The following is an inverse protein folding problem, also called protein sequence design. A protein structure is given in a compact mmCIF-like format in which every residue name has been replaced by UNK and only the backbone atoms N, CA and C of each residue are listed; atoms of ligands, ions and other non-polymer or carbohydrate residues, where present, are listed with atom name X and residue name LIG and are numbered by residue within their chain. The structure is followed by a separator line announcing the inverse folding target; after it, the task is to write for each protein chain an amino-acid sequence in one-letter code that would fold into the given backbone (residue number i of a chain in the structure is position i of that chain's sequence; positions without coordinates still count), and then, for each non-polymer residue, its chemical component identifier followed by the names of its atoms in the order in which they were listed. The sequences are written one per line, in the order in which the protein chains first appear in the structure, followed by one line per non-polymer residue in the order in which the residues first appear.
data_IF_779901679517
#
_entry.id   IF_779901679517
#
_cell.length_a   1.000
_cell.length_b   1.000
_cell.length_c   1.000
_cell.angle_alpha   90.00
_cell.angle_beta   90.00
_cell.angle_gamma   90.00
#
_symmetry.space_group_name_H-M   'P 1'
#
loop_
_entity.id
_entity.type
_entity.pdbx_description
1 polymer ?
#
# COMPACT_ATOMS: atom_id res chain seq x y z
N UNK A 1 -24.96 32.11 -40.35
CA UNK A 1 -24.24 31.78 -41.26
C UNK A 1 -25.08 30.11 -41.40
N UNK A 2 -25.43 29.40 -42.39
CA UNK A 2 -26.13 27.29 -41.61
C UNK A 2 -24.20 26.83 -42.20
N UNK A 3 -23.89 26.15 -41.50
CA UNK A 3 -22.83 25.04 -41.33
C UNK A 3 -23.34 23.85 -41.90
N UNK A 4 -23.04 23.30 -43.10
CA UNK A 4 -22.68 21.99 -43.67
C UNK A 4 -21.94 21.18 -43.69
N UNK A 5 -21.84 19.90 -43.74
CA UNK A 5 -21.23 19.45 -43.49
C UNK A 5 -21.45 17.83 -44.80
N UNK A 6 -20.60 17.72 -45.83
CA UNK A 6 -20.44 16.94 -46.92
C UNK A 6 -19.59 15.61 -46.47
N UNK A 7 -20.00 14.74 -46.10
CA UNK A 7 -20.11 13.20 -46.42
C UNK A 7 -20.47 12.53 -47.21
N UNK A 8 -19.07 11.88 -48.45
CA UNK A 8 -19.04 11.05 -48.78
C UNK A 8 -18.98 9.54 -48.69
N UNK A 9 -19.98 8.44 -49.14
CA UNK A 9 -19.91 7.08 -48.74
C UNK A 9 -18.98 6.22 -49.91
N UNK A 10 -18.30 5.30 -49.95
CA UNK A 10 -17.32 4.21 -51.05
C UNK A 10 -17.86 3.69 -51.96
N UNK A 11 -19.74 3.74 -51.82
CA UNK A 11 -20.69 3.53 -52.74
C UNK A 11 -21.24 4.93 -53.61
N UNK A 12 -20.10 5.73 -53.44
CA UNK A 12 -20.11 6.81 -54.14
C UNK A 12 -21.24 7.99 -53.80
N UNK A 13 -22.03 7.51 -53.09
CA UNK A 13 -23.32 8.73 -52.42
C UNK A 13 -22.84 9.56 -51.28
N UNK A 14 -22.93 10.84 -51.93
CA UNK A 14 -22.73 12.06 -50.78
C UNK A 14 -23.90 12.56 -49.79
N UNK A 15 -23.66 12.50 -49.27
CA UNK A 15 -24.52 12.90 -47.31
C UNK A 15 -24.23 14.18 -47.56
N UNK A 16 -25.11 15.21 -47.09
CA UNK A 16 -25.13 16.83 -46.56
C UNK A 16 -26.09 16.36 -45.64
N UNK A 17 -25.22 17.49 -44.24
CA UNK A 17 -25.43 17.18 -43.29
C UNK A 17 -25.48 18.83 -42.54
N UNK A 18 -26.98 18.80 -42.05
CA UNK A 18 -26.77 20.16 -41.30
C UNK A 18 -26.32 20.08 -39.52
N UNK A 19 -25.25 21.22 -39.69
CA UNK A 19 -24.43 21.15 -37.81
C UNK A 19 -25.87 21.93 -37.40
N UNK A 20 -25.99 20.88 -36.13
CA UNK A 20 -27.53 21.84 -35.08
C UNK A 20 -26.57 23.28 -34.60
N UNK A 21 -27.70 24.04 -34.21
CA UNK A 21 -26.87 25.33 -33.52
C UNK A 21 -26.28 25.15 -32.71
N UNK A 22 -26.34 24.26 -31.33
CA UNK A 22 -25.56 23.88 -30.52
C UNK A 22 -24.35 23.83 -31.06
N UNK A 23 -24.06 22.86 -32.20
CA UNK A 23 -22.29 22.89 -32.66
C UNK A 23 -21.61 23.90 -33.14
N UNK A 24 -22.48 25.21 -33.75
CA UNK A 24 -21.52 26.21 -34.50
C UNK A 24 -20.68 26.67 -33.96
N UNK A 25 -20.53 27.04 -32.64
CA UNK A 25 -19.39 27.98 -31.94
C UNK A 25 -19.00 26.75 -31.05
N UNK A 26 -17.61 26.72 -30.77
CA UNK A 26 -16.80 26.05 -29.99
C UNK A 26 -16.63 27.20 -28.91
N UNK A 27 -17.15 26.99 -27.43
CA UNK A 27 -17.01 27.59 -26.12
C UNK A 27 -15.20 27.42 -26.89
N UNK A 28 -15.23 29.43 -26.04
CA UNK A 28 -13.72 29.80 -25.78
C UNK A 28 -12.74 29.05 -25.38
N UNK A 29 -13.27 28.04 -24.10
CA UNK A 29 -11.67 27.25 -23.59
C UNK A 29 -12.30 26.16 -23.63
N UNK A 30 -12.97 25.59 -24.93
CA UNK A 30 -13.13 24.25 -25.36
C UNK A 30 -11.96 23.39 -25.69
N UNK A 31 -10.67 23.94 -26.08
CA UNK A 31 -10.29 23.55 -26.52
C UNK A 31 -8.77 22.58 -25.69
N UNK A 32 -8.56 23.53 -24.82
CA UNK A 32 -7.64 24.17 -24.29
C UNK A 32 -7.92 23.11 -22.55
N UNK A 33 -9.66 23.15 -22.34
CA UNK A 33 -10.04 22.21 -21.07
C UNK A 33 -10.05 20.97 -21.89
N UNK A 34 -10.56 20.22 -22.75
CA UNK A 34 -10.14 19.63 -23.17
C UNK A 34 -8.68 18.50 -23.21
N UNK A 35 -7.39 19.34 -23.70
CA UNK A 35 -6.09 18.59 -23.77
C UNK A 35 -5.92 18.57 -22.46
N UNK A 36 -5.99 19.87 -21.29
CA UNK A 36 -5.51 19.41 -20.45
C UNK A 36 -6.44 18.07 -19.46
N UNK A 37 -7.75 17.88 -19.87
CA UNK A 37 -8.13 16.92 -19.36
C UNK A 37 -7.35 15.49 -19.94
N UNK A 38 -7.65 15.03 -20.94
CA UNK A 38 -6.23 14.61 -21.33
C UNK A 38 -5.43 14.18 -20.84
N UNK A 39 -3.98 15.09 -20.84
CA UNK A 39 -2.73 15.27 -20.32
C UNK A 39 -3.43 14.57 -18.67
N UNK A 40 -4.30 15.39 -18.07
CA UNK A 40 -4.48 14.80 -16.36
C UNK A 40 -4.86 12.94 -16.50
N UNK A 41 -5.46 12.70 -17.53
CA UNK A 41 -6.13 11.23 -17.41
C UNK A 41 -5.07 10.49 -17.86
N UNK A 42 -4.27 10.21 -19.17
CA UNK A 42 -2.62 10.07 -19.01
C UNK A 42 -1.86 9.86 -17.76
N UNK A 43 -1.67 11.06 -16.88
CA UNK A 43 -0.91 10.67 -15.70
C UNK A 43 -2.03 9.73 -14.45
N UNK A 44 -2.93 9.83 -14.83
CA UNK A 44 -3.65 9.06 -13.38
C UNK A 44 -3.54 7.75 -13.94
N UNK A 45 -3.91 7.54 -15.15
CA UNK A 45 -3.17 5.61 -15.71
C UNK A 45 -2.25 5.39 -15.50
N UNK A 46 -1.09 6.23 -15.73
CA UNK A 46 0.54 5.74 -15.41
C UNK A 46 0.40 5.55 -13.98
N UNK A 47 -0.14 6.30 -13.34
CA UNK A 47 -0.08 6.14 -11.51
C UNK A 47 -0.76 5.32 -10.87
N UNK A 48 -2.05 4.99 -11.69
CA UNK A 48 -2.59 3.49 -11.44
C UNK A 48 -2.05 2.53 -11.59
N UNK A 49 -1.27 2.32 -12.66
CA UNK A 49 -0.21 1.30 -12.92
C UNK A 49 0.81 0.67 -11.90
N UNK A 50 1.38 2.41 -12.09
CA UNK A 50 2.62 2.20 -10.98
C UNK A 50 2.46 1.98 -9.56
N UNK A 51 0.80 2.12 -9.30
CA UNK A 51 0.38 1.58 -7.79
C UNK A 51 -0.15 0.17 -7.98
N UNK A 52 -0.22 -0.41 -8.94
CA UNK A 52 -0.63 -1.61 -8.79
C UNK A 52 0.26 -2.62 -9.08
N UNK A 53 1.68 -1.98 -9.54
CA UNK A 53 3.06 -2.96 -9.28
C UNK A 53 3.18 -2.77 -7.43
N UNK A 54 3.55 -1.76 -7.19
CA UNK A 54 3.74 -1.31 -5.94
C UNK A 54 3.10 -2.35 -5.18
N UNK A 55 2.20 -2.38 -5.04
CA UNK A 55 0.72 -3.40 -4.63
C UNK A 55 1.58 -4.87 -4.53
N UNK A 56 1.49 -5.32 -6.07
CA UNK A 56 1.90 -6.52 -6.44
C UNK A 56 3.55 -7.14 -5.52
N UNK A 57 4.75 -6.27 -5.85
CA UNK A 57 5.49 -5.82 -5.18
C UNK A 57 5.61 -6.31 -3.46
N UNK A 58 5.11 -5.47 -2.83
CA UNK A 58 4.80 -5.22 -1.68
C UNK A 58 3.59 -6.59 -1.55
N UNK A 59 3.10 -7.38 -2.18
CA UNK A 59 2.30 -8.33 -1.53
C UNK A 59 3.76 -9.82 -1.67
N UNK A 60 4.61 -9.80 -2.11
CA UNK A 60 5.58 -10.50 -3.00
C UNK A 60 6.75 -10.89 -1.34
N UNK A 61 6.92 -9.66 -1.48
CA UNK A 61 7.97 -9.31 -0.15
C UNK A 61 7.66 -9.88 1.25
N UNK A 62 6.45 -9.39 1.43
CA UNK A 62 5.82 -10.26 3.05
C UNK A 62 5.76 -12.10 3.13
N UNK A 63 5.43 -12.39 1.62
CA UNK A 63 5.55 -13.59 1.94
C UNK A 63 6.65 -14.17 1.96
N UNK A 64 8.06 -13.68 1.59
CA UNK A 64 9.53 -13.84 1.89
C UNK A 64 9.97 -13.21 2.85
N UNK A 65 9.68 -11.94 3.49
CA UNK A 65 10.38 -11.76 5.05
C UNK A 65 8.90 -12.12 6.33
N UNK A 66 8.69 -12.93 5.69
CA UNK A 66 7.62 -13.21 7.04
C UNK A 66 8.00 -14.55 7.12
N UNK A 67 9.13 -15.51 7.36
CA UNK A 67 9.55 -16.26 8.32
C UNK A 67 9.82 -15.14 9.36
N UNK A 68 8.68 -15.89 10.09
CA UNK A 68 9.32 -14.98 11.54
C UNK A 68 10.77 -15.48 11.98
N UNK A 69 12.06 -14.46 12.54
CA UNK A 69 12.79 -15.64 13.21
C UNK A 69 11.78 -16.08 14.28
N UNK A 70 12.30 -17.13 13.91
CA UNK A 70 12.29 -18.09 15.21
C UNK A 70 12.29 -17.77 16.26
N UNK A 71 11.51 -16.89 17.39
CA UNK A 71 12.00 -16.42 18.38
C UNK A 71 12.39 -17.58 18.96
N UNK A 72 13.20 -17.73 19.97
CA UNK A 72 13.84 -18.92 20.83
C UNK A 72 12.84 -19.17 21.48
N UNK A 73 12.30 -20.09 21.60
CA UNK A 73 11.26 -20.38 22.44
C UNK A 73 12.27 -21.22 23.24
N UNK A 74 12.50 -20.44 24.24
CA UNK A 74 13.70 -21.46 25.38
C UNK A 74 12.73 -22.28 25.96
N UNK A 75 13.06 -23.51 25.65
CA UNK A 75 12.52 -24.85 25.87
C UNK A 75 11.66 -24.77 27.47
N UNK A 76 10.91 -25.20 27.62
CA UNK A 76 10.26 -25.14 29.43
C UNK A 76 11.58 -25.81 29.97
N UNK A 77 12.41 -26.29 29.60
CA UNK A 77 13.72 -26.95 30.37
C UNK A 77 14.76 -25.91 31.08
N UNK A 78 15.32 -24.83 29.63
CA UNK A 78 15.89 -23.85 30.13
C UNK A 78 15.02 -22.58 30.91
N UNK A 79 13.75 -22.35 30.90
CA UNK A 79 13.42 -21.47 31.78
C UNK A 79 13.69 -22.13 33.69
N UNK A 80 12.92 -23.40 33.28
CA UNK A 80 13.20 -23.84 35.17
C UNK A 80 14.53 -24.00 35.41
N UNK A 81 15.46 -24.51 34.98
CA UNK A 81 17.14 -24.23 34.97
C UNK A 81 17.61 -22.73 35.56
N UNK A 82 17.04 -21.64 34.62
CA UNK A 82 16.91 -20.24 34.67
C UNK A 82 16.36 -19.69 36.62
N UNK A 83 15.12 -20.31 36.22
CA UNK A 83 14.24 -20.42 37.80
C UNK A 83 14.48 -20.74 39.12
N UNK A 84 15.72 -21.87 39.16
CA UNK A 84 16.40 -23.17 39.87
C UNK A 84 17.42 -22.40 40.28
N UNK A 85 18.03 -21.95 39.53
CA UNK A 85 19.11 -20.79 39.94
C UNK A 85 18.84 -19.84 40.39
N UNK A 86 17.87 -18.97 40.13
CA UNK A 86 17.47 -17.80 40.87
C UNK A 86 16.49 -17.94 42.10
N UNK A 87 16.21 -19.25 42.11
CA UNK A 87 15.53 -19.21 43.62
C UNK A 87 16.84 -19.98 44.67
N UNK A 88 17.87 -20.37 43.98
CA UNK A 88 19.45 -20.73 45.21
C UNK A 88 19.59 -19.26 45.36
N UNK A 89 19.54 -18.68 44.67
CA UNK A 89 20.14 -17.18 45.02
C UNK A 89 19.66 -17.03 46.04
N UNK A 90 18.10 -16.29 45.82
CA UNK A 90 17.11 -16.25 47.09
C UNK A 90 17.41 -16.95 48.52
N UNK A 91 17.26 -18.22 48.37
CA UNK A 91 17.54 -19.34 49.73
C UNK A 91 19.41 -18.51 50.15
N UNK A 92 20.15 -18.47 49.38
CA UNK A 92 21.44 -17.86 50.13
C UNK A 92 21.44 -16.37 50.54
N UNK A 93 20.26 -15.63 50.38
CA UNK A 93 20.25 -14.13 50.93
C UNK A 93 19.38 -14.37 51.74
N UNK A 94 18.40 -15.10 52.02
CA UNK A 94 17.56 -15.47 53.05
C UNK A 94 18.32 -15.84 54.15
N UNK A 95 19.01 -17.19 54.29
CA UNK A 95 19.89 -17.64 55.18
C UNK A 95 21.08 -16.80 55.36
N UNK A 96 21.41 -15.59 54.67
CA UNK A 96 22.33 -14.20 55.21
C UNK A 96 21.49 -13.38 55.63
N UNK A 97 20.49 -12.98 55.56
CA UNK A 97 19.12 -12.40 56.46
C UNK A 97 18.97 -12.87 57.50
N UNK A 98 18.74 -14.62 57.79
CA UNK A 98 18.04 -15.63 59.04
C UNK A 98 19.28 -15.34 60.24
N UNK A 99 20.60 -15.56 59.51
CA UNK A 99 21.84 -15.29 60.34
C UNK A 99 22.10 -13.82 60.55
N UNK A 100 21.70 -13.36 60.02
CA UNK A 100 21.99 -11.55 60.59
C UNK A 100 21.04 -11.37 61.76
N UNK A 101 20.04 -11.21 61.34
CA UNK A 101 18.61 -11.41 62.24
C UNK A 101 19.23 -12.28 63.44
N UNK A 102 19.48 -13.82 63.55
CA UNK A 102 19.13 -14.27 64.61
C UNK A 102 20.74 -14.95 65.45
N UNK A 103 21.35 -13.66 65.58
CA UNK A 103 22.75 -13.58 65.81
C UNK A 103 23.37 -14.46 67.34
N UNK A 104 23.59 -15.72 67.22
CA UNK A 104 24.27 -16.89 68.05
C UNK A 104 23.15 -17.66 68.84
N UNK A 105 23.60 -19.01 68.42
CA UNK A 105 23.89 -19.95 69.25
C UNK A 105 24.95 -20.25 69.23
#
# INVERSE_FOLDING_TARGET
RQHLLAVSDDFGTLHILEVPWALRHPLTQEKSNIEAYFEREVKRLEYFEARKILRSEKKEQPEEEKAPPIAVVKTVEEVEEELKKEYGVYLQEEKKIIFAQLGKV
#
